data_IF_623966490507
#
_entry.id   IF_623966490507
#
_cell.length_a   1.000
_cell.length_b   1.000
_cell.length_c   1.000
_cell.angle_alpha   90.00
_cell.angle_beta   90.00
_cell.angle_gamma   90.00
#
_symmetry.space_group_name_H-M   'P 1'
#
loop_
_entity.id
_entity.type
_entity.pdbx_description
1 polymer ?
#
# COMPACT_ATOMS: atom_id res chain seq x y z
N UNK A 1 -3.80 -5.31 26.33
CA UNK A 1 -4.75 -4.52 25.02
C UNK A 1 -6.64 -4.89 25.04
N UNK A 2 -6.82 -6.02 25.76
CA UNK A 2 -8.32 -5.76 26.28
C UNK A 2 -8.80 -4.77 27.06
N UNK A 3 -7.93 -4.57 28.10
CA UNK A 3 -8.24 -3.65 29.38
C UNK A 3 -7.52 -2.00 28.61
N UNK A 4 -7.13 -1.70 27.94
CA UNK A 4 -6.82 -0.62 27.62
C UNK A 4 -7.72 0.33 26.32
N UNK A 5 -8.67 -0.77 25.58
CA UNK A 5 -9.63 -0.42 24.90
C UNK A 5 -10.36 -0.30 26.12
N UNK A 6 -11.21 -1.04 27.11
CA UNK A 6 -12.44 -0.84 28.02
C UNK A 6 -12.14 0.75 28.50
N UNK A 7 -11.19 0.77 28.96
CA UNK A 7 -11.02 2.20 29.57
C UNK A 7 -11.00 3.51 28.80
N UNK A 8 -11.12 2.80 27.54
CA UNK A 8 -11.26 4.19 26.08
C UNK A 8 -12.66 4.37 25.51
N UNK A 9 -13.52 3.71 25.96
CA UNK A 9 -14.99 3.39 26.02
C UNK A 9 -15.93 4.49 27.17
N UNK A 10 -15.01 3.72 28.21
CA UNK A 10 -15.31 4.43 29.73
C UNK A 10 -15.38 5.97 29.60
N UNK A 11 -14.33 6.85 29.02
CA UNK A 11 -14.25 8.06 28.81
C UNK A 11 -14.78 9.31 28.24
N UNK A 12 -15.66 8.08 27.21
CA UNK A 12 -16.58 9.49 26.25
C UNK A 12 -18.08 9.05 26.55
N UNK A 13 -18.87 9.71 27.70
CA UNK A 13 -19.73 9.95 27.53
C UNK A 13 -20.12 11.25 26.63
N UNK A 14 -21.17 10.62 25.55
CA UNK A 14 -21.43 11.33 24.66
C UNK A 14 -23.12 11.95 24.74
N UNK A 15 -23.93 12.30 25.06
CA UNK A 15 -25.66 12.30 25.38
C UNK A 15 -25.99 12.19 23.81
N UNK A 16 -26.61 11.49 23.86
CA UNK A 16 -27.37 10.82 22.33
C UNK A 16 -28.19 11.78 21.84
N UNK A 17 -28.10 11.93 20.13
CA UNK A 17 -28.55 12.71 19.04
C UNK A 17 -29.29 11.77 18.52
N UNK A 18 -30.70 11.72 18.26
CA UNK A 18 -31.61 11.11 17.70
C UNK A 18 -31.18 11.62 16.06
N UNK A 19 -30.78 10.34 15.18
CA UNK A 19 -31.07 10.48 14.27
C UNK A 19 -31.96 10.37 13.58
N UNK A 20 -31.86 11.46 12.24
CA UNK A 20 -33.11 11.75 11.57
C UNK A 20 -32.19 11.67 10.08
N UNK A 21 -32.80 9.92 9.52
CA UNK A 21 -32.58 9.45 8.17
C UNK A 21 -32.55 10.60 7.10
N UNK A 22 -31.62 10.94 5.79
CA UNK A 22 -31.73 11.29 5.04
C UNK A 22 -31.28 10.48 3.95
N UNK A 23 -32.19 10.49 2.76
CA UNK A 23 -31.98 9.32 1.92
C UNK A 23 -30.60 9.62 1.37
N UNK A 24 -30.14 8.33 0.95
CA UNK A 24 -29.12 8.10 0.69
C UNK A 24 -29.31 8.77 -1.43
N UNK A 25 -29.07 9.22 -1.56
CA UNK A 25 -29.26 9.69 -2.97
C UNK A 25 -28.28 8.74 -3.60
N UNK A 26 -28.82 7.68 -4.35
CA UNK A 26 -27.72 6.39 -5.33
C UNK A 26 -27.04 7.22 -6.09
N UNK A 27 -25.84 7.03 -6.15
CA UNK A 27 -24.84 7.84 -7.10
C UNK A 27 -24.98 7.10 -8.02
N UNK A 28 -24.92 7.21 -9.47
CA UNK A 28 -24.95 6.57 -10.72
C UNK A 28 -23.41 5.58 -10.41
N UNK A 29 -23.53 4.18 -10.83
CA UNK A 29 -22.61 3.34 -10.79
C UNK A 29 -21.63 3.51 -12.08
N UNK A 30 -20.86 4.29 -11.72
CA UNK A 30 -19.68 4.75 -12.88
C UNK A 30 -19.12 3.43 -13.56
N UNK A 31 -19.35 2.97 -14.55
CA UNK A 31 -18.96 1.74 -14.95
C UNK A 31 -17.62 2.05 -15.49
N UNK A 32 -16.74 0.88 -15.58
CA UNK A 32 -15.08 0.78 -15.72
C UNK A 32 -14.32 2.31 -15.71
N UNK A 33 -14.19 2.42 -14.14
CA UNK A 33 -12.79 3.28 -13.37
C UNK A 33 -11.38 2.78 -13.92
N UNK A 34 -11.35 2.11 -14.88
CA UNK A 34 -10.27 1.79 -15.23
C UNK A 34 -9.85 2.00 -16.83
N UNK A 35 -8.48 2.25 -16.78
CA UNK A 35 -7.72 2.79 -18.47
C UNK A 35 -7.25 2.14 -18.56
N UNK A 36 -7.92 1.79 -20.03
CA UNK A 36 -7.89 0.68 -21.40
C UNK A 36 -6.24 0.38 -21.68
N UNK A 37 -5.05 1.48 -21.34
CA UNK A 37 -4.22 1.35 -21.91
C UNK A 37 -3.20 0.73 -20.95
N UNK A 38 -2.95 0.96 -19.21
CA UNK A 38 -2.30 0.68 -18.42
C UNK A 38 -3.33 -0.41 -17.77
N UNK A 39 -4.63 -0.59 -17.82
CA UNK A 39 -5.38 -1.37 -17.08
C UNK A 39 -5.19 -1.10 -15.52
N UNK A 40 -4.90 0.35 -15.10
CA UNK A 40 -4.88 0.56 -13.71
C UNK A 40 -6.35 1.59 -13.65
N UNK A 41 -6.51 2.45 -12.22
CA UNK A 41 -7.41 3.15 -12.37
C UNK A 41 -7.35 4.50 -12.91
N UNK A 42 -8.70 5.24 -12.98
CA UNK A 42 -8.93 6.63 -13.99
C UNK A 42 -8.68 7.39 -12.63
N UNK A 43 -9.48 7.28 -11.82
CA UNK A 43 -9.67 8.36 -10.42
C UNK A 43 -8.76 9.02 -9.80
N UNK A 44 -7.50 8.57 -9.73
CA UNK A 44 -6.10 8.71 -9.60
C UNK A 44 -5.87 10.10 -10.10
N UNK A 45 -5.11 11.01 -9.45
CA UNK A 45 -4.12 12.10 -10.08
C UNK A 45 -2.58 11.61 -10.18
N UNK A 46 -1.85 12.38 -10.53
CA UNK A 46 -0.27 12.67 -10.90
C UNK A 46 -0.02 12.74 -9.56
N UNK A 47 -0.59 13.58 -8.36
CA UNK A 47 -0.62 13.99 -6.99
C UNK A 47 -0.39 12.63 -5.75
N UNK A 48 -1.69 12.08 -6.05
CA UNK A 48 -2.23 10.96 -5.39
C UNK A 48 -2.95 10.46 -5.82
N UNK A 49 -3.84 9.78 -4.47
CA UNK A 49 -4.94 8.89 -4.79
C UNK A 49 -4.09 7.33 -5.34
N UNK A 50 -5.30 6.39 -5.63
CA UNK A 50 -5.19 5.25 -5.88
C UNK A 50 -3.99 5.31 -7.67
N UNK A 51 -3.49 4.08 -7.55
CA UNK A 51 -2.43 4.00 -8.90
C UNK A 51 -3.24 3.69 -10.28
N UNK A 52 -2.53 5.18 -10.56
CA UNK A 52 -3.31 5.35 -11.92
C UNK A 52 -3.14 5.87 -13.67
N UNK A 53 -3.45 5.91 -14.06
CA UNK A 53 -2.60 6.05 -15.57
C UNK A 53 -1.91 7.33 -15.50
N UNK A 54 -2.37 8.78 -14.79
CA UNK A 54 -1.71 9.72 -14.91
C UNK A 54 -0.34 9.37 -13.75
N UNK A 55 0.30 8.74 -12.52
CA UNK A 55 1.44 8.31 -12.16
C UNK A 55 2.81 7.44 -12.90
N UNK A 56 2.07 7.06 -13.89
CA UNK A 56 2.78 6.65 -14.63
C UNK A 56 3.21 6.56 -16.22
N UNK A 57 2.58 7.41 -16.01
CA UNK A 57 2.83 8.39 -17.64
C UNK A 57 4.02 8.55 -18.30
N UNK A 58 5.32 9.00 -17.24
CA UNK A 58 6.39 9.12 -17.30
C UNK A 58 7.79 8.19 -17.68
N UNK A 59 6.74 6.73 -17.14
CA UNK A 59 7.43 5.84 -17.48
C UNK A 59 7.25 4.81 -18.34
N UNK A 60 8.03 4.00 -18.73
CA UNK A 60 7.98 2.90 -19.98
C UNK A 60 6.75 2.34 -20.00
N UNK A 61 5.71 2.44 -20.96
CA UNK A 61 4.72 1.80 -21.22
C UNK A 61 4.42 0.27 -21.42
N UNK A 62 5.67 -0.23 -21.75
CA UNK A 62 5.71 -1.87 -21.30
C UNK A 62 5.96 -1.95 -19.90
N UNK A 63 6.25 -1.23 -19.19
CA UNK A 63 6.14 -1.55 -17.53
C UNK A 63 4.64 -1.39 -16.97
N UNK A 64 3.74 -0.62 -17.26
CA UNK A 64 2.83 -1.05 -16.27
C UNK A 64 1.25 -0.86 -17.39
N UNK A 65 1.38 -2.06 -18.08
CA UNK A 65 0.05 -2.57 -18.81
C UNK A 65 -0.95 -3.69 -18.40
N UNK A 66 -2.40 -4.08 -18.48
CA UNK A 66 -2.94 -4.64 -18.05
C UNK A 66 -3.48 -4.74 -16.77
N UNK A 67 -3.28 -3.58 -15.70
CA UNK A 67 -3.21 -3.60 -14.67
C UNK A 67 -1.81 -4.03 -13.48
N UNK A 68 -0.75 -4.94 -14.57
CA UNK A 68 0.14 -5.45 -14.15
C UNK A 68 1.61 -4.18 -13.95
N UNK A 69 2.70 -4.18 -13.01
CA UNK A 69 3.85 -4.15 -13.43
C UNK A 69 4.86 -5.30 -13.73
N UNK A 70 5.87 -4.52 -14.48
CA UNK A 70 6.65 -6.13 -15.41
C UNK A 70 7.97 -5.09 -16.26
N UNK A 71 7.95 -3.98 -15.24
CA UNK A 71 9.87 -3.99 -15.69
C UNK A 71 11.02 -4.67 -16.35
N UNK A 72 11.77 -4.43 -17.24
CA UNK A 72 12.77 -5.09 -18.14
C UNK A 72 13.93 -4.52 -17.05
N UNK A 73 14.55 -5.30 -16.21
CA UNK A 73 16.26 -4.96 -15.15
C UNK A 73 16.83 -5.95 -16.44
N UNK A 74 18.11 -5.09 -16.39
CA UNK A 74 19.63 -5.73 -16.83
C UNK A 74 19.62 -7.10 -16.41
N UNK A 75 20.02 -7.81 -17.45
CA UNK A 75 20.57 -9.38 -17.02
C UNK A 75 21.52 -9.69 -16.10
N UNK A 76 22.45 -9.22 -15.61
CA UNK A 76 22.85 -9.01 -14.63
C UNK A 76 22.56 -8.15 -13.65
N UNK A 77 21.56 -7.98 -12.95
CA UNK A 77 20.57 -7.56 -11.81
C UNK A 77 20.27 -6.18 -11.92
N UNK A 78 19.63 -6.06 -10.42
CA UNK A 78 19.17 -4.48 -10.38
C UNK A 78 20.26 -3.35 -9.97
N UNK A 79 21.75 -4.09 -9.45
CA UNK A 79 23.03 -3.14 -9.68
C UNK A 79 22.96 -2.32 -11.03
N UNK A 80 22.53 -2.86 -11.88
CA UNK A 80 22.67 -1.82 -13.04
C UNK A 80 22.00 -0.98 -13.21
N UNK A 81 22.12 0.07 -14.25
CA UNK A 81 21.79 0.79 -14.84
C UNK A 81 20.12 0.05 -15.54
N UNK A 82 18.98 0.98 -15.10
CA UNK A 82 18.28 1.26 -15.45
C UNK A 82 17.24 2.33 -16.53
N UNK A 83 16.42 1.94 -17.79
CA UNK A 83 15.95 3.36 -18.21
C UNK A 83 14.30 2.45 -18.28
N UNK A 84 14.23 3.92 -17.98
CA UNK A 84 12.26 3.65 -18.18
C UNK A 84 11.41 4.93 -18.64
N UNK A 85 10.59 5.04 -19.75
CA UNK A 85 10.68 6.32 -20.55
C UNK A 85 11.41 6.51 -21.25
N UNK A 86 11.83 8.56 -20.77
CA UNK A 86 13.02 8.98 -20.84
C UNK A 86 13.78 9.20 -19.80
N UNK A 87 13.58 8.63 -18.79
CA UNK A 87 15.03 8.51 -17.49
C UNK A 87 15.36 7.50 -17.79
N UNK A 88 17.28 7.83 -17.26
CA UNK A 88 17.81 6.47 -17.06
C UNK A 88 18.37 6.26 -15.78
N UNK A 89 17.95 5.57 -14.67
CA UNK A 89 18.48 5.31 -13.49
C UNK A 89 20.07 4.93 -12.96
N UNK A 90 20.63 5.37 -11.87
CA UNK A 90 21.40 4.85 -11.87
C UNK A 90 21.79 3.06 -11.54
N UNK A 91 20.83 2.74 -10.70
CA UNK A 91 20.67 0.91 -10.76
C UNK A 91 18.87 0.98 -10.86
N UNK A 92 18.73 -0.03 -10.78
CA UNK A 92 16.97 -0.57 -11.09
C UNK A 92 16.54 -0.38 -9.69
N UNK A 93 17.19 -0.81 -8.47
CA UNK A 93 17.23 0.05 -7.12
C UNK A 93 16.23 1.31 -7.41
N UNK A 94 17.32 2.41 -8.07
CA UNK A 94 17.12 3.69 -8.04
C UNK A 94 15.19 3.79 -8.80
N UNK A 95 15.10 2.57 -9.63
CA UNK A 95 13.64 3.12 -10.26
C UNK A 95 12.75 2.38 -9.05
N UNK A 96 13.09 1.49 -8.52
CA UNK A 96 12.42 0.83 -7.30
C UNK A 96 11.47 1.52 -6.39
N UNK A 97 12.50 2.67 -6.06
CA UNK A 97 12.26 3.49 -5.16
C UNK A 97 11.29 4.75 -5.60
N UNK A 98 11.23 5.35 -7.01
CA UNK A 98 10.42 5.89 -7.56
C UNK A 98 9.28 5.22 -7.24
N UNK A 99 8.62 3.52 -7.83
CA UNK A 99 7.96 3.67 -8.37
C UNK A 99 6.84 2.93 -6.63
N UNK A 100 8.00 2.68 -5.44
CA UNK A 100 7.36 2.32 -4.31
C UNK A 100 6.87 4.04 -3.38
N UNK A 101 6.75 4.66 -4.27
CA UNK A 101 6.21 6.16 -4.46
C UNK A 101 5.20 6.55 -4.91
N UNK A 102 4.44 5.63 -5.22
CA UNK A 102 2.99 5.47 -6.45
C UNK A 102 2.11 5.11 -5.62
N UNK A 103 0.94 5.61 -6.23
CA UNK A 103 -0.67 4.98 -5.75
C UNK A 103 -0.84 4.80 -4.03
N UNK A 104 -0.20 5.47 -3.07
CA UNK A 104 0.10 5.29 -1.43
C UNK A 104 -0.38 6.48 -1.00
N UNK A 105 -0.22 7.91 -1.61
CA UNK A 105 -1.08 9.02 -1.59
C UNK A 105 -2.34 9.26 -0.68
N UNK A 106 -2.83 9.94 -0.55
CA UNK A 106 -3.95 10.67 -0.66
C UNK A 106 -4.33 11.72 -1.49
N UNK A 107 -5.67 12.20 -1.84
CA UNK A 107 -5.86 13.07 -2.99
C UNK A 107 -5.02 14.35 -2.64
N UNK A 108 -4.67 15.07 -1.71
CA UNK A 108 -3.81 16.07 -2.06
C UNK A 108 -2.13 15.94 -2.03
N UNK A 109 -2.09 14.19 -1.98
CA UNK A 109 0.03 14.15 -2.37
C UNK A 109 0.61 13.41 -0.98
N UNK A 110 -0.54 13.76 0.35
CA UNK A 110 0.61 13.60 1.41
C UNK A 110 -0.01 11.96 1.88
N UNK A 111 0.83 11.51 2.61
CA UNK A 111 0.62 10.08 3.25
C UNK A 111 -0.68 9.59 4.29
N UNK A 112 -1.11 11.21 4.90
CA UNK A 112 -1.85 11.54 6.15
C UNK A 112 -3.35 11.43 5.59
N UNK A 113 -4.18 10.77 6.47
CA UNK A 113 -5.67 10.59 6.78
C UNK A 113 -6.49 11.21 7.92
N UNK A 114 -7.53 10.70 7.85
CA UNK A 114 -8.48 11.34 8.81
C UNK A 114 -8.66 11.11 10.27
N UNK A 115 -7.91 9.73 10.35
CA UNK A 115 -7.42 8.76 11.44
C UNK A 115 -6.15 9.40 11.83
N UNK A 116 -5.55 9.65 11.20
CA UNK A 116 -3.84 10.10 11.43
C UNK A 116 -3.11 10.75 10.27
N UNK A 117 -3.40 11.97 10.58
CA UNK A 117 -2.61 13.35 9.45
C UNK A 117 -1.15 12.95 9.70
N UNK A 118 -0.49 12.57 10.55
CA UNK A 118 1.05 12.92 10.39
C UNK A 118 1.35 11.32 10.93
N UNK A 119 1.00 10.21 9.96
CA UNK A 119 1.85 8.99 10.13
C UNK A 119 3.22 9.10 10.18
N UNK A 120 4.44 9.75 9.78
CA UNK A 120 5.59 10.01 9.87
C UNK A 120 6.20 10.75 11.07
N UNK A 121 5.33 11.18 12.09
CA UNK A 121 5.43 11.70 13.11
C UNK A 121 6.75 11.40 14.38
N UNK A 122 7.34 11.59 14.43
CA UNK A 122 8.02 10.70 15.68
C UNK A 122 7.10 9.91 16.82
N UNK A 123 5.75 10.65 17.41
CA UNK A 123 5.18 10.23 17.62
C UNK A 123 5.16 8.55 17.36
N UNK A 124 4.66 8.17 16.20
CA UNK A 124 4.52 7.24 15.46
C UNK A 124 5.28 6.11 15.16
N UNK A 125 6.86 6.56 14.91
CA UNK A 125 7.55 5.83 15.12
C UNK A 125 8.23 5.36 16.42
N UNK A 126 7.95 6.12 17.62
CA UNK A 126 8.05 5.87 19.08
C UNK A 126 7.11 4.76 19.14
N UNK A 127 6.18 4.67 19.24
CA UNK A 127 4.83 3.73 19.64
C UNK A 127 5.43 2.86 18.19
N UNK A 128 5.59 2.94 16.99
CA UNK A 128 6.36 1.87 15.97
C UNK A 128 7.02 0.81 16.71
N UNK A 129 8.26 1.34 16.98
CA UNK A 129 9.25 1.13 18.19
C UNK A 129 8.87 0.18 19.34
N UNK A 130 8.23 0.37 19.85
CA UNK A 130 7.69 -0.06 21.48
C UNK A 130 7.06 -1.64 21.02
N UNK A 131 6.24 -1.55 19.60
CA UNK A 131 5.66 -2.19 19.00
C UNK A 131 6.04 -3.34 18.49
N UNK A 132 7.25 -3.23 17.68
CA UNK A 132 8.37 -4.16 17.35
C UNK A 132 9.42 -4.71 18.47
N UNK A 133 9.20 -4.23 19.58
CA UNK A 133 10.04 -4.71 20.69
C UNK A 133 9.13 -5.33 21.16
N UNK A 134 7.73 -5.33 21.56
CA UNK A 134 6.80 -6.21 21.93
C UNK A 134 6.45 -7.77 21.11
N UNK A 135 6.73 -7.54 19.68
CA UNK A 135 6.31 -8.54 18.70
C UNK A 135 7.75 -9.77 18.95
N UNK A 136 8.61 -9.34 19.35
CA UNK A 136 9.86 -10.18 19.55
C UNK A 136 9.05 -11.08 20.69
N UNK A 137 8.87 -11.11 21.57
CA UNK A 137 8.15 -11.54 22.56
C UNK A 137 6.77 -12.49 22.23
N UNK A 138 6.12 -12.12 21.62
CA UNK A 138 4.76 -13.04 20.90
C UNK A 138 4.46 -13.92 20.95
N UNK A 139 3.63 -14.85 21.38
CA UNK A 139 3.12 -15.70 22.11
C UNK A 139 1.93 -16.22 21.51
N UNK A 140 0.94 -15.55 20.60
CA UNK A 140 -0.03 -15.24 20.16
C UNK A 140 -0.11 -15.59 18.30
N UNK A 141 1.21 -15.69 17.67
CA UNK A 141 1.71 -15.76 15.94
C UNK A 141 0.66 -17.37 15.88
N UNK A 142 0.42 -17.08 14.86
CA UNK A 142 -0.37 -17.75 14.21
C UNK A 142 0.32 -19.27 14.38
N UNK A 143 0.13 -20.54 13.69
CA UNK A 143 0.33 -21.48 13.13
C UNK A 143 1.37 -21.94 14.37
N UNK A 144 0.93 -21.89 15.58
CA UNK A 144 1.54 -21.88 17.22
C UNK A 144 2.79 -21.32 17.12
N UNK A 145 2.78 -20.04 16.86
CA UNK A 145 4.10 -19.55 16.57
C UNK A 145 5.04 -19.90 16.12
N UNK A 146 4.82 -20.15 14.57
CA UNK A 146 5.21 -21.06 13.79
C UNK A 146 6.08 -21.97 14.03
N UNK A 147 5.58 -22.81 14.74
CA UNK A 147 5.98 -24.34 15.40
C UNK A 147 5.73 -25.66 14.16
N UNK A 148 4.61 -25.02 13.85
CA UNK A 148 3.45 -26.30 12.94
C UNK A 148 4.30 -26.47 12.07
N UNK A 149 4.81 -27.96 11.29
CA UNK A 149 5.08 -28.53 10.44
C UNK A 149 5.05 -27.47 8.96
N UNK A 150 5.74 -26.85 8.45
CA UNK A 150 6.13 -26.11 7.17
C UNK A 150 6.41 -26.59 6.01
N UNK A 151 5.10 -27.26 5.14
CA UNK A 151 5.65 -28.34 3.92
C UNK A 151 6.57 -26.99 2.95
N UNK A 152 7.58 -28.25 2.34
CA UNK A 152 8.39 -27.33 1.15
C UNK A 152 8.45 -28.19 0.09
N UNK A 153 8.66 -27.52 -0.97
CA UNK A 153 8.47 -28.11 -2.14
C UNK A 153 9.79 -28.89 -2.53
N UNK A 154 9.73 -30.10 -3.19
CA UNK A 154 10.85 -30.77 -3.79
C UNK A 154 11.80 -30.14 -4.92
N UNK A 155 13.28 -30.45 -5.06
CA UNK A 155 13.42 -29.89 -6.40
C UNK A 155 12.89 -30.05 -7.60
N UNK A 156 12.19 -31.40 -7.96
CA UNK A 156 11.73 -31.85 -8.66
C UNK A 156 10.25 -30.76 -9.45
N UNK A 157 9.78 -30.57 -8.24
CA UNK A 157 8.28 -29.75 -8.20
C UNK A 157 8.75 -28.26 -8.68
N UNK A 158 10.07 -27.56 -8.33
CA UNK A 158 10.47 -26.51 -8.36
C UNK A 158 10.81 -26.38 -9.61
N UNK A 159 11.09 -27.34 -10.60
CA UNK A 159 11.32 -27.59 -12.27
C UNK A 159 10.60 -27.92 -13.04
N UNK A 160 9.16 -28.19 -12.59
CA UNK A 160 8.00 -28.03 -13.38
C UNK A 160 8.00 -27.33 -14.05
#
# INVERSE_FOLDING_TARGET
LRAAWLSAQQSEGVPGATAKAVPVAAKPVEQNGICEKTGLELSGTAKGGALSAAHVEHLDSEAFRDGLHQPKFHTDGLHMPHTSGEKTYETGFHYLLEVHDLGGKNKDGGFGGPLCSEPFSQKIADLAEVLLQEAQNDKTLAYTNFKDPAPTLTKKQVEL
#
